data_IF_830399377519
#
_entry.id   IF_830399377519
#
_cell.length_a   1.000
_cell.length_b   1.000
_cell.length_c   1.000
_cell.angle_alpha   90.00
_cell.angle_beta   90.00
_cell.angle_gamma   90.00
#
_symmetry.space_group_name_H-M   'P 1'
#
loop_
_entity.id
_entity.type
_entity.pdbx_description
1 polymer ?
#
# COMPACT_ATOMS: atom_id res chain seq x y z
N UNK A 1 -8.17 2.87 -42.85
CA UNK A 1 -8.85 4.02 -41.98
C UNK A 1 -8.54 5.45 -42.40
N UNK A 2 -9.98 6.33 -42.19
CA UNK A 2 -9.80 7.80 -43.07
C UNK A 2 -8.84 8.62 -41.90
N UNK A 3 -7.83 9.48 -42.33
CA UNK A 3 -7.40 10.30 -41.27
C UNK A 3 -8.25 11.01 -40.20
N UNK A 4 -9.38 11.50 -40.82
CA UNK A 4 -10.66 11.86 -40.08
C UNK A 4 -11.09 11.21 -38.69
N UNK A 5 -11.16 9.50 -38.69
CA UNK A 5 -10.76 8.61 -37.98
C UNK A 5 -10.37 8.50 -36.53
N UNK A 6 -8.95 8.58 -37.22
CA UNK A 6 -7.89 8.70 -36.04
C UNK A 6 -8.32 10.29 -35.19
N UNK A 7 -8.23 11.45 -35.78
CA UNK A 7 -8.78 12.71 -35.22
C UNK A 7 -9.71 12.33 -34.05
N UNK A 8 -10.61 11.69 -34.47
CA UNK A 8 -12.02 11.68 -33.47
C UNK A 8 -11.74 10.32 -32.15
N UNK A 9 -10.66 9.47 -32.49
CA UNK A 9 -10.44 8.93 -31.43
C UNK A 9 -9.65 9.06 -30.56
N UNK A 10 -8.68 10.18 -31.24
CA UNK A 10 -7.88 10.59 -29.71
C UNK A 10 -8.24 12.01 -29.36
N UNK A 11 -9.47 12.31 -29.85
CA UNK A 11 -10.12 13.76 -29.26
C UNK A 11 -10.74 13.12 -27.77
N UNK A 12 -11.65 11.97 -28.17
CA UNK A 12 -12.17 11.03 -27.31
C UNK A 12 -11.13 10.25 -26.34
N UNK A 13 -10.34 9.94 -26.46
CA UNK A 13 -9.04 9.52 -25.65
C UNK A 13 -8.70 10.63 -24.87
N UNK A 14 -8.26 11.43 -25.31
CA UNK A 14 -7.88 12.56 -24.57
C UNK A 14 -9.12 13.14 -23.59
N UNK A 15 -10.27 13.79 -23.74
CA UNK A 15 -11.88 13.63 -22.94
C UNK A 15 -11.86 12.66 -22.04
N UNK A 16 -11.68 11.77 -22.31
CA UNK A 16 -12.09 10.16 -20.86
C UNK A 16 -10.56 10.88 -20.16
N UNK A 17 -9.61 10.46 -20.75
CA UNK A 17 -8.20 11.18 -19.87
C UNK A 17 -8.53 12.47 -18.59
N UNK A 18 -8.50 13.61 -19.25
CA UNK A 18 -8.99 14.59 -18.72
C UNK A 18 -10.09 13.82 -16.78
N UNK A 19 -10.99 13.68 -17.34
CA UNK A 19 -12.38 13.27 -16.86
C UNK A 19 -11.61 12.25 -15.37
N UNK A 20 -10.77 11.11 -15.80
CA UNK A 20 -10.00 10.02 -14.92
C UNK A 20 -9.10 11.00 -14.42
N UNK A 21 -8.68 12.03 -14.14
CA UNK A 21 -7.76 13.17 -13.94
C UNK A 21 -8.52 13.31 -12.71
N UNK A 22 -9.85 13.97 -13.07
CA UNK A 22 -10.34 14.69 -12.18
C UNK A 22 -11.05 14.04 -10.95
N UNK A 23 -11.62 13.08 -11.72
CA UNK A 23 -12.07 11.74 -10.67
C UNK A 23 -11.18 11.26 -9.74
N UNK A 24 -9.83 10.88 -10.53
CA UNK A 24 -8.63 10.74 -9.56
C UNK A 24 -8.49 11.74 -8.41
N UNK A 25 -8.55 12.72 -9.03
CA UNK A 25 -7.71 14.07 -7.52
C UNK A 25 -9.61 14.23 -6.60
N UNK A 26 -10.78 14.07 -6.96
CA UNK A 26 -11.55 13.83 -5.84
C UNK A 26 -11.93 12.68 -5.09
N UNK A 27 -10.91 11.52 -5.47
CA UNK A 27 -10.98 10.30 -4.61
C UNK A 27 -9.83 10.19 -3.61
N UNK A 28 -8.86 10.71 -4.39
CA UNK A 28 -7.42 10.98 -3.48
C UNK A 28 -7.96 12.27 -2.47
N UNK A 29 -8.29 13.57 -2.47
CA UNK A 29 -9.05 14.20 -1.74
C UNK A 29 -10.06 13.46 -0.48
N UNK A 30 -11.22 12.85 -0.65
CA UNK A 30 -12.04 12.23 0.04
C UNK A 30 -10.79 11.00 0.42
N UNK A 31 -10.08 10.21 0.08
CA UNK A 31 -9.06 9.49 1.40
C UNK A 31 -8.29 10.64 1.93
N UNK A 32 -7.25 11.41 1.69
CA UNK A 32 -6.74 12.70 2.84
C UNK A 32 -7.94 12.64 3.75
N UNK A 33 -9.05 13.43 3.56
CA UNK A 33 -9.76 13.77 4.42
C UNK A 33 -10.64 12.89 5.65
N UNK A 34 -10.63 11.18 4.65
CA UNK A 34 -11.23 10.32 5.57
C UNK A 34 -10.00 10.00 6.62
N UNK A 35 -8.65 9.80 6.23
CA UNK A 35 -7.25 9.36 7.27
C UNK A 35 -7.25 10.42 8.17
N UNK A 36 -7.33 11.73 8.09
CA UNK A 36 -7.86 12.80 8.87
C UNK A 36 -8.46 12.81 9.88
N UNK A 37 -9.53 12.55 9.23
CA UNK A 37 -11.32 12.24 10.10
C UNK A 37 -11.10 11.42 10.89
N UNK A 38 -10.65 10.27 10.93
CA UNK A 38 -10.43 8.69 11.12
C UNK A 38 -9.00 8.09 10.87
N UNK A 39 -7.80 8.60 11.62
CA UNK A 39 -6.53 8.24 12.23
C UNK A 39 -6.49 6.70 12.30
N UNK A 40 -5.71 6.20 11.13
CA UNK A 40 -5.65 4.59 11.06
C UNK A 40 -4.77 4.57 12.54
N UNK A 41 -5.51 3.68 13.54
CA UNK A 41 -5.21 3.64 14.75
C UNK A 41 -5.72 1.93 15.61
N UNK A 42 -4.98 1.24 16.47
CA UNK A 42 -5.28 0.03 17.17
C UNK A 42 -6.65 -0.65 17.13
N UNK A 43 -7.10 0.93 18.15
CA UNK A 43 -8.27 0.82 18.75
C UNK A 43 -9.95 1.27 17.85
N UNK A 44 -9.04 2.09 16.39
CA UNK A 44 -10.52 2.45 15.20
C UNK A 44 -11.33 1.39 15.00
N UNK A 45 -12.61 1.46 15.10
CA UNK A 45 -13.57 0.73 14.67
C UNK A 45 -13.73 0.12 13.03
N UNK A 46 -12.94 1.61 12.20
CA UNK A 46 -12.86 1.57 10.86
C UNK A 46 -11.82 0.34 10.62
N UNK A 47 -11.13 0.05 10.90
CA UNK A 47 -9.82 -0.95 10.80
C UNK A 47 -9.67 -2.26 11.62
N UNK A 48 -9.14 -3.10 11.20
CA UNK A 48 -8.94 -4.35 11.48
C UNK A 48 -7.26 -4.30 11.85
N UNK A 49 -6.96 -4.47 13.46
CA UNK A 49 -6.22 -4.75 13.79
C UNK A 49 -5.33 -5.48 14.24
N UNK A 50 -4.34 -6.37 13.94
CA UNK A 50 -4.08 -7.84 14.36
C UNK A 50 -2.58 -7.88 14.26
N UNK A 51 -1.99 -8.67 15.49
CA UNK A 51 -0.26 -8.29 16.27
C UNK A 51 -0.39 -10.09 16.03
N UNK A 52 1.28 -10.17 15.11
CA UNK A 52 1.55 -11.12 14.38
C UNK A 52 2.64 -11.85 15.56
N UNK A 53 2.31 -12.29 16.54
CA UNK A 53 3.21 -13.12 17.44
C UNK A 53 3.79 -14.38 17.17
N UNK A 54 2.76 -15.28 16.59
CA UNK A 54 2.52 -16.63 16.03
C UNK A 54 2.52 -16.71 15.33
N UNK A 55 2.34 -18.23 14.32
CA UNK A 55 1.77 -18.25 12.83
C UNK A 55 0.36 -18.35 12.56
N UNK A 56 0.00 -19.05 14.02
CA UNK A 56 -1.92 -18.75 13.86
C UNK A 56 -2.05 -17.36 13.83
N UNK A 57 -1.50 -16.32 13.79
CA UNK A 57 -2.17 -14.92 14.10
C UNK A 57 -2.54 -14.54 12.52
N UNK A 58 -1.77 -15.47 11.54
CA UNK A 58 -2.31 -14.76 10.18
C UNK A 58 -3.79 -15.35 9.61
N UNK A 59 -4.33 -16.04 10.36
CA UNK A 59 -5.82 -17.05 10.69
C UNK A 59 -7.06 -15.39 10.89
N UNK A 60 -6.09 -14.68 11.76
CA UNK A 60 -6.72 -13.25 12.32
C UNK A 60 -7.31 -12.20 10.84
N UNK A 61 -6.24 -12.52 10.45
CA UNK A 61 -6.36 -11.52 8.71
C UNK A 61 -7.47 -11.58 7.85
N UNK A 62 -8.66 -10.85 8.02
CA UNK A 62 -9.82 -10.82 7.04
C UNK A 62 -9.08 -11.43 5.31
N UNK A 63 -9.77 -11.66 5.12
CA UNK A 63 -10.07 -12.17 3.60
C UNK A 63 -10.46 -11.12 3.13
N UNK A 64 -9.97 -10.57 1.67
CA UNK A 64 -10.52 -10.03 0.67
C UNK A 64 -10.13 -8.47 0.46
N UNK A 65 -10.90 -7.43 -0.05
CA UNK A 65 -10.31 -6.58 -0.89
C UNK A 65 -10.05 -5.25 0.74
N UNK A 66 -8.96 -4.66 0.58
CA UNK A 66 -8.95 -3.60 1.57
C UNK A 66 -7.22 -3.02 1.47
N UNK A 67 -7.02 -2.01 2.01
CA UNK A 67 -6.02 -1.11 2.38
C UNK A 67 -5.06 -1.85 3.42
N UNK A 68 -3.93 -1.48 3.59
CA UNK A 68 -2.98 -1.71 4.68
C UNK A 68 -1.71 -1.45 5.02
N UNK A 69 -1.51 -1.65 6.19
CA UNK A 69 -0.51 -0.89 7.09
C UNK A 69 0.57 -2.26 7.40
N UNK A 70 1.48 -1.86 7.49
CA UNK A 70 2.34 -3.51 7.98
C UNK A 70 3.51 -2.04 8.97
N UNK A 71 3.22 -2.59 10.23
CA UNK A 71 3.74 -1.74 11.41
C UNK A 71 4.83 -2.62 12.08
N UNK A 72 6.10 -1.80 12.26
CA UNK A 72 7.02 -2.85 13.33
C UNK A 72 8.11 -1.97 13.54
N UNK A 73 8.88 -2.44 14.57
CA UNK A 73 10.18 -1.69 15.14
C UNK A 73 11.42 -2.28 14.65
N UNK A 74 11.52 -3.17 13.32
CA UNK A 74 12.50 -2.88 12.63
C UNK A 74 12.87 -1.90 11.80
N UNK A 75 14.56 -1.79 11.56
CA UNK A 75 14.98 -1.10 11.19
C UNK A 75 15.60 -1.43 9.95
N UNK A 76 14.32 -0.88 8.83
CA UNK A 76 14.96 -0.92 7.17
C UNK A 76 16.56 -0.38 7.14
N UNK A 77 17.21 -1.62 6.38
CA UNK A 77 18.88 -0.78 5.38
C UNK A 77 18.28 -0.16 4.05
N UNK A 78 17.58 0.59 4.50
CA UNK A 78 17.21 2.10 2.90
C UNK A 78 17.77 2.87 3.25
N UNK A 79 17.96 3.70 2.44
CA UNK A 79 18.74 5.41 2.08
C UNK A 79 17.60 6.41 2.58
N UNK A 80 18.02 6.64 3.53
CA UNK A 80 17.20 8.15 3.67
C UNK A 80 16.38 7.76 4.57
N UNK A 81 15.41 8.68 5.77
CA UNK A 81 14.50 8.53 6.75
C UNK A 81 13.32 8.03 6.26
N UNK A 82 12.78 7.12 7.01
CA UNK A 82 11.21 7.45 6.61
C UNK A 82 10.38 8.46 7.10
N UNK A 83 9.71 8.62 5.44
CA UNK A 83 9.27 9.93 5.67
C UNK A 83 7.71 9.67 5.85
N UNK A 84 6.89 8.19 6.46
CA UNK A 84 5.98 8.70 6.62
C UNK A 84 6.25 8.36 8.28
N UNK A 85 5.29 9.64 8.95
CA UNK A 85 5.06 10.30 10.11
C UNK A 85 4.39 9.33 11.36
N UNK A 86 3.05 8.55 10.22
CA UNK A 86 2.18 7.73 10.91
C UNK A 86 3.14 6.77 12.03
N UNK A 87 2.26 6.91 13.27
CA UNK A 87 3.08 5.64 14.61
C UNK A 87 1.98 5.13 15.13
N UNK A 88 1.75 3.73 15.13
CA UNK A 88 0.45 2.91 15.31
C UNK A 88 0.59 2.41 17.39
N UNK A 89 0.57 2.83 18.06
CA UNK A 89 0.71 1.76 19.52
C UNK A 89 2.54 2.15 19.70
N UNK A 90 2.95 3.42 19.33
CA UNK A 90 4.58 3.72 19.42
C UNK A 90 5.79 3.24 18.17
N UNK A 91 4.93 2.24 17.29
CA UNK A 91 5.76 1.74 16.16
C UNK A 91 5.35 2.46 15.11
N UNK A 92 6.25 2.42 14.27
CA UNK A 92 6.83 3.42 12.75
C UNK A 92 5.44 2.32 11.74
N UNK A 93 4.82 3.32 11.12
CA UNK A 93 4.54 2.63 9.90
C UNK A 93 5.70 2.08 8.69
N UNK A 94 6.00 1.00 8.39
CA UNK A 94 7.01 0.61 7.42
C UNK A 94 6.75 0.24 6.23
N UNK A 95 5.33 -0.21 6.14
CA UNK A 95 4.46 -0.52 4.89
C UNK A 95 3.21 0.11 3.94
N UNK A 96 2.95 0.55 3.35
CA UNK A 96 1.64 0.51 2.79
C UNK A 96 1.16 -0.27 1.69
N UNK A 97 0.17 -1.03 1.06
CA UNK A 97 -0.11 -1.63 0.20
C UNK A 97 -1.62 -1.67 0.15
N UNK A 98 -2.43 -2.01 -1.45
CA UNK A 98 -4.08 -2.30 -1.48
C UNK A 98 -3.72 -4.20 -1.95
N UNK A 99 -4.89 -4.76 -1.87
CA UNK A 99 -4.81 -6.03 -2.42
C UNK A 99 -6.40 -6.04 -2.96
N UNK A 100 -6.55 -7.03 -3.54
CA UNK A 100 -8.06 -7.88 -3.80
C UNK A 100 -7.97 -8.70 -2.64
N UNK A 101 -7.11 -9.49 -2.26
CA UNK A 101 -7.06 -10.33 -0.90
C UNK A 101 -5.59 -10.07 -0.55
N UNK A 102 -6.33 -9.44 0.94
CA UNK A 102 -5.20 -8.60 1.93
C UNK A 102 -4.60 -9.54 3.22
N UNK A 103 -4.91 -10.50 2.81
CA UNK A 103 -4.52 -11.91 3.80
C UNK A 103 -3.46 -12.41 3.16
N UNK A 104 -3.50 -12.71 1.77
CA UNK A 104 -2.91 -13.63 1.28
C UNK A 104 -1.67 -12.57 0.83
N UNK A 105 -1.78 -11.21 0.55
CA UNK A 105 -0.57 -10.62 0.41
C UNK A 105 0.07 -9.92 0.93
N UNK A 106 -0.76 -9.79 2.53
CA UNK A 106 0.15 -9.73 4.14
C UNK A 106 1.11 -11.41 4.02
N UNK A 107 0.51 -12.22 3.97
CA UNK A 107 1.45 -13.32 3.95
C UNK A 107 2.40 -13.27 2.76
N UNK A 108 2.43 -12.91 1.54
CA UNK A 108 3.42 -12.58 0.95
C UNK A 108 4.47 -11.93 1.05
N UNK A 109 4.30 -10.89 2.70
CA UNK A 109 4.83 -9.83 3.13
C UNK A 109 5.90 -10.33 3.67
N UNK A 110 5.15 -11.01 4.28
CA UNK A 110 5.44 -11.09 6.43
C UNK A 110 5.44 -13.04 6.76
N UNK A 111 5.66 -13.75 5.68
CA UNK A 111 5.43 -15.02 5.86
C UNK A 111 5.81 -15.76 4.54
N UNK A 112 6.80 -15.02 3.77
CA UNK A 112 7.24 -15.58 2.22
C UNK A 112 7.64 -16.83 1.71
N UNK A 113 7.98 -17.32 2.87
CA UNK A 113 8.55 -18.89 2.31
C UNK A 113 7.13 -19.88 2.25
N UNK A 114 6.64 -19.25 3.22
CA UNK A 114 5.00 -20.48 3.57
C UNK A 114 4.30 -20.35 2.20
N UNK A 115 4.07 -18.67 1.93
CA UNK A 115 3.25 -18.73 1.12
C UNK A 115 3.36 -18.87 -0.57
N UNK A 116 5.32 -18.74 -0.51
CA UNK A 116 5.95 -19.22 -2.14
C UNK A 116 5.64 -20.62 -1.94
N UNK A 117 5.93 -21.22 -1.22
CA UNK A 117 5.76 -22.65 -1.24
C UNK A 117 4.41 -23.46 -1.07
N UNK A 118 3.49 -22.69 -0.75
CA UNK A 118 1.92 -23.00 -1.00
C UNK A 118 0.99 -23.32 -2.13
N UNK A 119 1.64 -21.81 -3.11
CA UNK A 119 1.56 -20.98 -4.05
C UNK A 119 1.83 -22.07 -5.03
N UNK A 120 3.07 -22.04 -5.04
CA UNK A 120 3.55 -23.17 -6.25
C UNK A 120 3.11 -24.94 -6.30
N UNK A 121 2.97 -24.77 -4.68
CA UNK A 121 2.28 -26.63 -4.85
C UNK A 121 0.93 -25.76 -5.25
N UNK A 122 0.39 -25.39 -5.91
CA UNK A 122 -1.25 -25.20 -6.32
C UNK A 122 -1.07 -24.10 -8.18
N UNK A 123 0.00 -24.55 -7.89
CA UNK A 123 0.42 -23.98 -9.66
C UNK A 123 -0.11 -22.70 -9.61
N UNK A 124 0.10 -21.35 -8.64
CA UNK A 124 -0.60 -20.23 -8.94
C UNK A 124 0.66 -19.25 -8.82
N UNK A 125 0.61 -18.14 -9.35
CA UNK A 125 1.40 -17.61 -10.18
C UNK A 125 2.25 -16.31 -8.50
N UNK A 126 3.11 -16.22 -8.09
CA UNK A 126 3.75 -15.75 -7.08
C UNK A 126 3.41 -14.30 -7.34
N UNK A 127 3.58 -13.58 -5.83
CA UNK A 127 3.63 -12.28 -6.18
C UNK A 127 5.59 -11.55 -5.89
N UNK A 128 5.42 -10.86 -6.90
CA UNK A 128 6.91 -9.96 -6.86
C UNK A 128 7.12 -9.27 -6.61
N UNK A 129 6.26 -8.08 -6.00
CA UNK A 129 6.22 -6.87 -5.49
C UNK A 129 6.20 -7.24 -4.07
N UNK A 130 7.12 -7.45 -3.12
CA UNK A 130 6.77 -7.20 -1.57
C UNK A 130 7.46 -6.36 -0.92
N UNK A 131 7.46 -6.76 0.82
CA UNK A 131 8.09 -5.42 1.31
C UNK A 131 9.87 -5.44 1.36
N UNK A 132 10.35 -4.19 1.10
CA UNK A 132 11.48 -4.63 0.95
C UNK A 132 12.48 -3.57 2.17
N UNK A 133 13.05 -4.34 3.34
CA UNK A 133 13.60 -3.44 3.86
C UNK A 133 15.15 -3.71 3.83
N UNK A 134 15.67 -4.23 2.45
CA UNK A 134 17.04 -4.20 2.15
C UNK A 134 17.09 -3.47 0.96
N UNK A 135 18.36 -2.91 0.39
CA UNK A 135 19.00 -2.34 -0.95
C UNK A 135 18.69 -3.49 -1.61
N UNK A 136 19.07 -5.11 -1.26
CA UNK A 136 18.81 -5.72 -2.15
C UNK A 136 18.28 -6.47 -3.43
N UNK A 137 19.00 -6.79 -4.49
CA UNK A 137 17.95 -7.22 -5.34
C UNK A 137 17.24 -8.28 -5.42
N UNK A 138 16.21 -8.29 -5.43
CA UNK A 138 15.29 -9.60 -4.69
C UNK A 138 13.58 -9.61 -4.95
N UNK A 139 12.74 -10.20 -5.09
CA UNK A 139 11.18 -10.27 -4.88
C UNK A 139 10.87 -9.83 -3.77
N UNK A 140 11.82 -9.31 -3.28
CA UNK A 140 11.07 -9.36 -1.39
C UNK A 140 10.17 -10.00 -0.46
N UNK A 141 10.12 -9.73 0.68
CA UNK A 141 9.05 -10.32 1.20
C UNK A 141 10.22 -10.83 2.30
N UNK A 142 9.70 -10.84 3.50
CA UNK A 142 10.66 -12.00 4.74
C UNK A 142 9.63 -12.60 5.49
N UNK A 143 10.11 -13.65 6.11
CA UNK A 143 9.53 -13.94 7.54
C UNK A 143 9.56 -13.80 8.62
N UNK A 144 8.87 -13.05 9.40
CA UNK A 144 8.64 -12.52 11.04
C UNK A 144 9.23 -13.25 11.85
N UNK A 145 9.30 -14.95 11.58
CA UNK A 145 9.86 -16.18 12.47
C UNK A 145 11.17 -16.28 12.05
N UNK A 146 11.98 -15.63 10.87
CA UNK A 146 13.27 -15.63 10.90
C UNK A 146 14.04 -15.55 12.10
N UNK A 147 15.38 -15.67 12.65
CA UNK A 147 15.99 -15.20 13.86
C UNK A 147 16.20 -13.51 13.57
N UNK A 148 16.40 -13.09 12.63
CA UNK A 148 16.66 -12.00 11.96
C UNK A 148 15.40 -11.07 12.51
N UNK A 149 14.76 -11.28 12.30
CA UNK A 149 13.19 -10.29 12.38
C UNK A 149 12.10 -10.89 13.61
N UNK A 150 12.17 -12.25 14.28
CA UNK A 150 11.49 -12.47 15.49
C UNK A 150 11.27 -12.63 16.45
N UNK A 151 12.76 -11.27 17.06
CA UNK A 151 12.91 -10.58 18.14
C UNK A 151 11.92 -9.04 17.89
N UNK A 152 11.75 -8.34 16.61
CA UNK A 152 11.18 -7.24 16.11
C UNK A 152 9.16 -7.72 16.52
N UNK A 153 8.94 -6.49 16.76
CA UNK A 153 7.54 -6.50 16.45
C UNK A 153 6.67 -6.08 15.25
N UNK A 154 5.84 -6.71 15.33
CA UNK A 154 4.83 -7.23 13.88
C UNK A 154 3.63 -7.28 14.18
N UNK A 155 3.05 -5.65 13.70
CA UNK A 155 1.59 -5.76 13.35
C UNK A 155 0.99 -5.05 12.08
N UNK A 156 -0.30 -6.23 11.91
CA UNK A 156 -1.34 -5.26 10.38
C UNK A 156 -2.26 -4.32 10.72
N UNK A 157 -2.55 -2.98 10.51
CA UNK A 157 -3.05 -2.71 10.34
C UNK A 157 -4.36 -2.22 8.83
N UNK A 158 -5.91 -2.91 9.36
CA UNK A 158 -6.63 -3.06 7.64
C UNK A 158 -7.53 -2.32 7.64
N UNK A 159 -7.74 -1.65 6.77
CA UNK A 159 -9.07 -0.78 6.04
C UNK A 159 -9.74 -1.54 5.21
N UNK A 160 -10.81 -2.75 5.69
CA UNK A 160 -11.26 -3.20 5.06
C UNK A 160 -12.26 -2.55 3.45
N UNK A 161 -12.12 -2.81 2.42
CA UNK A 161 -12.87 -2.15 1.38
C UNK A 161 -13.97 -2.77 0.40
N UNK A 162 -14.53 -3.47 0.89
CA UNK A 162 -15.64 -4.24 0.47
C UNK A 162 -15.79 -3.52 -0.80
N UNK A 163 -16.16 -4.80 -1.98
CA UNK A 163 -16.31 -3.85 -3.18
C UNK A 163 -15.58 -3.11 -4.37
N UNK A 164 -14.51 -3.06 -3.40
CA UNK A 164 -13.67 -1.82 -3.91
C UNK A 164 -13.15 -2.11 -5.56
N UNK A 165 -12.75 -1.07 -6.37
CA UNK A 165 -11.96 -1.37 -7.34
C UNK A 165 -10.43 -1.56 -7.44
N UNK A 166 -9.38 -1.98 -8.06
CA UNK A 166 -8.46 -1.45 -7.86
C UNK A 166 -7.66 -0.03 -7.73
N UNK A 167 -8.26 0.53 -9.07
CA UNK A 167 -8.34 2.00 -8.84
C UNK A 167 -8.83 2.59 -7.77
N UNK A 168 -9.52 1.97 -6.86
CA UNK A 168 -10.17 3.12 -5.75
C UNK A 168 -9.58 2.80 -4.54
N UNK A 169 -8.24 1.61 -4.82
CA UNK A 169 -7.45 1.57 -3.46
C UNK A 169 -6.04 2.08 -4.09
N UNK A 170 -6.15 2.25 -5.61
CA UNK A 170 -4.39 3.14 -5.54
C UNK A 170 -4.73 4.43 -4.89
N UNK A 171 -5.85 4.89 -5.11
CA UNK A 171 -6.54 6.26 -4.80
C UNK A 171 -6.23 6.40 -2.63
N UNK A 172 -6.70 5.23 -2.33
CA UNK A 172 -7.08 5.33 -1.09
C UNK A 172 -5.06 5.19 -0.59
N UNK A 173 -4.02 4.64 -1.05
CA UNK A 173 -2.96 4.36 -0.76
C UNK A 173 -2.25 5.94 -1.18
N UNK A 174 -2.70 6.93 -1.97
CA UNK A 174 -2.45 8.12 -2.70
C UNK A 174 -2.66 8.95 -1.57
N UNK A 175 -3.97 9.10 -1.19
CA UNK A 175 -4.60 9.94 0.14
C UNK A 175 -3.64 9.41 1.07
N UNK A 176 -3.14 8.48 1.61
CA UNK A 176 -2.28 8.37 2.77
C UNK A 176 -0.56 9.10 2.66
N UNK A 177 -0.21 8.70 1.24
CA UNK A 177 0.83 9.26 1.29
C UNK A 177 0.77 10.63 1.33
N UNK A 178 0.00 11.56 1.10
CA UNK A 178 -0.52 13.25 1.42
C UNK A 178 -0.36 13.19 2.64
N UNK A 179 -1.26 12.26 3.53
CA UNK A 179 -1.67 12.72 4.94
C UNK A 179 -0.46 12.34 5.81
N UNK A 180 0.73 11.33 5.81
CA UNK A 180 1.61 10.87 6.45
C UNK A 180 2.63 10.34 5.99
N UNK A 181 3.00 10.74 4.88
CA UNK A 181 4.22 10.38 3.76
C UNK A 181 4.27 8.89 3.49
N UNK A 182 5.29 8.64 2.14
CA UNK A 182 5.45 7.18 2.06
C UNK A 182 6.16 6.81 3.20
N UNK A 183 6.02 5.47 3.66
CA UNK A 183 6.51 4.50 4.45
C UNK A 183 8.08 3.82 3.65
N UNK A 184 8.81 3.89 4.73
CA UNK A 184 10.49 3.53 3.95
C UNK A 184 10.41 2.04 3.03
N UNK A 185 9.66 1.15 3.62
CA UNK A 185 9.82 -0.19 3.33
C UNK A 185 9.18 -0.22 1.86
N UNK A 186 8.08 0.85 1.24
CA UNK A 186 7.27 0.50 0.55
C UNK A 186 8.32 0.85 -1.24
N UNK A 187 7.04 -0.02 -1.95
CA UNK A 187 8.18 -0.06 -3.63
C UNK A 187 7.18 1.32 -4.05
N UNK A 188 7.83 1.68 -5.25
CA UNK A 188 7.53 3.02 -6.00
C UNK A 188 6.37 2.29 -6.87
N UNK A 189 5.53 3.10 -6.73
CA UNK A 189 3.91 3.15 -8.25
C UNK A 189 4.84 3.56 -9.28
N UNK A 190 3.72 2.96 -10.46
CA UNK A 190 3.19 3.89 -11.31
C UNK A 190 3.24 4.94 -10.92
N UNK A 191 3.55 6.09 -11.57
CA UNK A 191 3.46 7.40 -11.28
C UNK A 191 1.92 7.54 -10.90
N UNK A 192 1.59 8.58 -9.62
CA UNK A 192 0.60 9.15 -9.30
C UNK A 192 0.19 10.82 -10.99
N UNK A 193 -0.79 10.40 -11.01
CA UNK A 193 -0.75 11.66 -12.15
C UNK A 193 -0.29 12.76 -11.80
N UNK A 194 0.30 13.11 -12.84
CA UNK A 194 1.37 13.97 -12.85
C UNK A 194 1.61 15.42 -11.90
N UNK A 195 0.40 16.14 -11.92
CA UNK A 195 -0.05 17.08 -11.18
C UNK A 195 -0.29 16.80 -9.75
N UNK A 196 -0.65 15.48 -9.20
CA UNK A 196 -0.42 15.67 -7.64
C UNK A 196 0.75 15.54 -7.36
N UNK A 197 1.51 15.25 -8.15
CA UNK A 197 3.11 15.52 -8.01
C UNK A 197 3.35 17.09 -7.81
N UNK A 198 3.28 17.32 -8.90
CA UNK A 198 3.54 19.56 -8.87
C UNK A 198 2.96 20.00 -8.05
N UNK A 199 1.42 19.77 -7.21
CA UNK A 199 1.32 20.28 -5.90
C UNK A 199 2.60 19.59 -4.81
N UNK A 200 2.56 18.89 -4.86
CA UNK A 200 3.38 18.32 -3.60
C UNK A 200 4.58 19.19 -3.48
N UNK A 201 5.55 19.84 -4.81
CA UNK A 201 6.92 20.26 -5.22
C UNK A 201 6.39 21.73 -4.58
N UNK A 202 5.15 22.14 -4.71
CA UNK A 202 5.08 23.52 -4.54
C UNK A 202 4.75 23.70 -3.19
N UNK A 203 3.48 22.75 -2.86
CA UNK A 203 3.59 23.11 -1.34
C UNK A 203 4.69 22.34 -0.26
N UNK A 204 5.67 22.18 -0.42
CA UNK A 204 7.10 21.57 -0.23
C UNK A 204 8.47 22.77 -0.52
N UNK A 205 8.31 23.71 -1.04
CA UNK A 205 8.82 24.93 -1.56
C UNK A 205 8.28 26.02 -0.60
N UNK A 206 7.22 26.00 -0.47
CA UNK A 206 6.46 27.06 0.23
C UNK A 206 6.38 27.02 1.78
N UNK A 207 6.96 25.98 2.42
CA UNK A 207 6.94 25.68 3.69
C UNK A 207 8.43 25.70 4.61
#
# INVERSE_FOLDING_TARGET
MSSRSKSIAHEIIAAFSDVDKEISKIYVKKFENLFREHEPKHDSHHYKFVDLRKERDFEKIPKGRGFYLIVGDCIPNRPGPNKCNLVINGYPVLYRGQAHNVKERIESHLDNRRYVETNTKKKKDVWTRCIKLDEGDGAGGINIRDPEHEANYWAVLILPMQNSTTVLRQYAEWGFDRVFGKPIASNERKQAPEELVNELAMEQSEA
#
